data_IF_567819383260
#
_entry.id   IF_567819383260
#
_cell.length_a   1.000
_cell.length_b   1.000
_cell.length_c   1.000
_cell.angle_alpha   90.00
_cell.angle_beta   90.00
_cell.angle_gamma   90.00
#
_symmetry.space_group_name_H-M   'P 1'
#
loop_
_entity.id
_entity.type
_entity.pdbx_description
1 polymer ?
#
# COMPACT_ATOMS: atom_id res chain seq x y z
N UNK A 1 12.16 -17.15 3.70
CA UNK A 1 10.41 -17.21 3.54
C UNK A 1 10.58 -18.48 3.01
N UNK A 2 9.23 -19.42 2.97
CA UNK A 2 8.97 -20.13 2.12
C UNK A 2 8.03 -19.66 1.21
N UNK A 3 8.62 -21.06 -0.21
CA UNK A 3 7.98 -20.63 -1.37
C UNK A 3 6.39 -20.67 -1.09
N UNK A 4 5.03 -20.93 -0.41
CA UNK A 4 4.42 -20.61 -0.40
C UNK A 4 3.79 -18.99 0.27
N UNK A 5 4.60 -18.38 1.08
CA UNK A 5 4.79 -17.31 1.95
C UNK A 5 4.77 -15.99 0.33
N UNK A 6 5.81 -16.45 -0.18
CA UNK A 6 6.04 -15.82 -1.77
C UNK A 6 5.07 -15.91 -2.57
N UNK A 7 4.13 -17.03 -3.00
CA UNK A 7 3.37 -17.02 -3.91
C UNK A 7 1.93 -16.39 -3.75
N UNK A 8 1.65 -16.25 -2.10
CA UNK A 8 1.03 -15.69 -1.43
C UNK A 8 0.74 -14.42 -1.22
N UNK A 9 2.04 -13.62 -1.17
CA UNK A 9 2.39 -12.34 -1.30
C UNK A 9 2.20 -11.87 -2.94
N UNK A 10 2.59 -12.56 -3.62
CA UNK A 10 2.37 -12.16 -4.95
C UNK A 10 0.90 -12.26 -5.88
N UNK A 11 0.05 -13.59 -4.72
CA UNK A 11 -1.29 -13.56 -5.59
C UNK A 11 -1.95 -11.92 -4.92
N UNK A 12 -1.80 -11.73 -3.70
CA UNK A 12 -2.47 -10.25 -3.02
C UNK A 12 -2.20 -9.41 -3.67
N UNK A 13 -0.26 -9.11 -4.35
CA UNK A 13 -0.62 -8.04 -5.08
C UNK A 13 -1.14 -8.12 -6.36
N UNK A 14 -1.21 -8.91 -6.84
CA UNK A 14 -1.93 -9.10 -8.33
C UNK A 14 -3.30 -9.21 -8.21
N UNK A 15 -4.14 -9.24 -6.62
CA UNK A 15 -5.11 -8.65 -6.71
C UNK A 15 -5.32 -7.69 -6.34
N UNK A 16 -4.86 -6.89 -5.49
CA UNK A 16 -4.64 -5.22 -5.22
C UNK A 16 -4.43 -4.99 -7.25
N UNK A 17 -3.60 -5.10 -7.60
CA UNK A 17 -3.56 -4.47 -8.63
C UNK A 17 -4.99 -4.72 -10.23
N UNK A 18 -5.81 -5.43 -9.97
CA UNK A 18 -6.56 -6.16 -10.47
C UNK A 18 -7.67 -5.37 -9.76
N UNK A 19 -7.74 -5.27 -8.69
CA UNK A 19 -9.10 -4.60 -8.20
C UNK A 19 -8.81 -2.93 -8.74
N UNK A 20 -7.55 -2.40 -8.31
CA UNK A 20 -7.17 -0.87 -8.64
C UNK A 20 -7.77 -0.42 -10.26
N UNK A 21 -7.34 -1.60 -10.83
CA UNK A 21 -7.58 -0.90 -12.08
C UNK A 21 -9.16 -1.10 -12.39
N UNK A 22 -10.04 -1.76 -11.92
CA UNK A 22 -11.54 -1.93 -11.95
C UNK A 22 -12.03 -0.68 -11.49
N UNK A 23 -11.78 -0.38 -10.12
CA UNK A 23 -12.21 0.75 -9.15
C UNK A 23 -12.26 1.83 -10.18
N UNK A 24 -13.28 2.58 -10.08
CA UNK A 24 -13.47 3.92 -10.90
C UNK A 24 -13.40 4.95 -9.41
N UNK A 25 -12.91 6.30 -10.07
CA UNK A 25 -12.54 7.39 -9.37
C UNK A 25 -13.97 7.61 -8.29
N UNK A 26 -13.68 7.74 -7.30
CA UNK A 26 -14.80 8.52 -6.03
C UNK A 26 -14.82 10.13 -6.27
N UNK A 27 -13.79 10.62 -5.21
CA UNK A 27 -14.18 11.92 -4.53
C UNK A 27 -12.62 12.48 -5.43
N UNK A 28 -13.11 13.61 -5.96
CA UNK A 28 -12.06 14.69 -7.01
C UNK A 28 -11.10 13.67 -7.70
N UNK A 29 -11.16 12.73 -8.13
CA UNK A 29 -10.53 11.98 -8.88
C UNK A 29 -9.29 10.68 -8.37
N UNK A 30 -9.67 10.78 -7.41
CA UNK A 30 -8.75 9.76 -6.37
C UNK A 30 -9.57 8.64 -6.32
N UNK A 31 -8.96 7.71 -6.59
CA UNK A 31 -9.10 6.00 -6.93
C UNK A 31 -8.60 5.50 -5.43
N UNK A 32 -9.80 4.37 -4.55
CA UNK A 32 -8.81 3.64 -3.56
C UNK A 32 -7.42 2.92 -3.89
N UNK A 33 -6.51 2.86 -3.20
CA UNK A 33 -5.49 2.21 -3.94
C UNK A 33 -5.25 0.87 -2.86
N UNK A 34 -6.29 0.15 -4.04
CA UNK A 34 -5.90 -1.54 -3.40
C UNK A 34 -4.61 -1.81 -3.74
N UNK A 35 -4.13 -2.10 -4.10
CA UNK A 35 -2.19 -2.10 -4.41
C UNK A 35 -1.58 -2.45 -2.92
N UNK A 36 -2.17 -0.91 -2.35
CA UNK A 36 -1.08 -0.29 -1.14
C UNK A 36 -2.02 -1.49 -0.13
N UNK A 37 -2.68 -1.67 0.14
CA UNK A 37 -4.33 -1.96 0.89
C UNK A 37 -3.69 -3.73 1.19
N UNK A 38 -3.36 -4.08 -0.13
CA UNK A 38 -3.25 -5.69 -0.43
C UNK A 38 -1.58 -5.96 -0.25
N UNK A 39 -0.71 -4.70 -0.45
CA UNK A 39 0.77 -4.79 0.36
C UNK A 39 0.89 -4.63 1.26
N UNK A 40 0.01 -4.30 2.55
CA UNK A 40 0.10 -3.97 3.75
C UNK A 40 -0.45 -5.09 4.74
N UNK A 41 -1.57 -6.36 3.92
CA UNK A 41 -2.11 -7.37 4.29
C UNK A 41 -1.20 -8.26 4.18
N UNK A 42 0.01 -8.40 2.82
CA UNK A 42 0.42 -9.04 3.11
C UNK A 42 1.87 -8.80 3.63
N UNK A 43 2.24 -7.90 4.49
CA UNK A 43 2.97 -7.88 5.77
C UNK A 43 2.25 -8.10 6.65
N UNK A 44 1.20 -8.09 7.13
CA UNK A 44 0.66 -8.35 8.41
C UNK A 44 0.52 -10.21 8.34
N UNK A 45 0.49 -10.60 7.24
CA UNK A 45 0.72 -12.32 7.23
C UNK A 45 2.26 -12.52 7.81
N UNK A 46 2.82 -11.79 6.80
CA UNK A 46 4.63 -11.95 6.81
C UNK A 46 5.50 -11.21 6.95
N UNK A 47 6.01 -10.61 8.15
CA UNK A 47 6.23 -9.55 8.70
C UNK A 47 8.00 -9.87 8.59
N UNK A 48 8.10 -10.00 7.15
CA UNK A 48 9.95 -10.43 7.17
C UNK A 48 10.56 -9.51 6.57
N UNK A 49 12.03 -9.08 6.70
CA UNK A 49 12.68 -8.19 5.77
C UNK A 49 12.56 -8.38 4.29
N UNK A 50 12.48 -9.45 4.02
CA UNK A 50 12.68 -10.51 2.65
C UNK A 50 11.41 -10.15 2.08
N UNK A 51 10.29 -10.04 2.72
CA UNK A 51 8.93 -10.15 2.34
C UNK A 51 8.72 -8.62 2.47
N UNK A 52 8.88 -8.05 3.18
CA UNK A 52 8.82 -6.23 2.85
C UNK A 52 9.47 -6.13 1.70
N UNK A 53 10.59 -6.61 1.20
CA UNK A 53 11.70 -6.26 -0.16
C UNK A 53 10.81 -6.94 -1.53
N UNK A 54 10.17 -7.75 -1.49
CA UNK A 54 9.13 -8.64 -2.09
C UNK A 54 8.46 -7.51 -2.60
N UNK A 55 7.60 -7.92 -1.64
CA UNK A 55 6.54 -6.89 -1.49
C UNK A 55 6.39 -5.67 -2.33
N UNK A 56 7.59 -4.73 -1.65
CA UNK A 56 7.72 -3.58 -2.47
C UNK A 56 8.05 -3.32 -3.92
N UNK A 57 8.83 -4.36 -4.68
CA UNK A 57 9.47 -4.75 -5.56
C UNK A 57 8.47 -4.88 -6.48
N UNK A 58 7.51 -5.60 -6.21
CA UNK A 58 6.38 -6.48 -6.75
C UNK A 58 5.41 -5.21 -6.46
N UNK A 59 5.06 -5.14 -6.01
CA UNK A 59 3.89 -3.50 -5.69
C UNK A 59 4.46 -2.28 -6.72
N UNK A 60 5.61 -1.65 -6.10
CA UNK A 60 6.38 -0.77 -6.64
C UNK A 60 6.44 -1.20 -8.38
N UNK A 61 6.55 -2.38 -8.60
CA UNK A 61 6.62 -2.25 -10.16
C UNK A 61 5.70 -2.55 -10.86
N UNK A 62 4.25 -2.80 -10.22
CA UNK A 62 3.08 -3.03 -10.60
C UNK A 62 2.19 -1.40 -10.80
N UNK A 63 2.82 -0.81 -9.33
CA UNK A 63 2.57 0.77 -9.12
C UNK A 63 3.11 1.61 -10.44
N UNK A 64 4.56 1.31 -10.82
CA UNK A 64 5.04 2.01 -12.08
C UNK A 64 4.41 1.62 -12.98
N UNK A 65 3.79 0.53 -13.26
CA UNK A 65 2.91 0.10 -15.04
C UNK A 65 1.87 0.67 -14.68
N UNK A 66 1.46 1.14 -14.32
CA UNK A 66 0.01 1.50 -13.77
C UNK A 66 -0.21 3.05 -13.97
N UNK A 67 0.89 4.02 -13.35
CA UNK A 67 0.84 5.19 -12.63
C UNK A 67 0.33 6.05 -13.99
N UNK A 68 -0.49 7.37 -14.23
CA UNK A 68 -0.56 7.86 -15.15
C UNK A 68 0.18 9.00 -15.04
N UNK A 69 0.38 9.56 -13.28
CA UNK A 69 1.20 10.82 -12.89
C UNK A 69 2.41 10.50 -13.68
N UNK A 70 3.03 12.42 -14.10
CA UNK A 70 3.96 12.42 -14.87
C UNK A 70 5.55 12.23 -13.73
N UNK A 71 6.25 11.67 -13.87
CA UNK A 71 7.83 10.79 -12.95
C UNK A 71 7.25 9.64 -12.15
N UNK A 72 6.18 9.43 -12.44
CA UNK A 72 5.27 8.51 -11.46
C UNK A 72 5.79 7.24 -11.45
N UNK A 73 6.40 6.81 -12.91
CA UNK A 73 6.90 5.10 -13.28
C UNK A 73 7.80 5.26 -12.21
N UNK A 74 8.82 5.96 -11.81
CA UNK A 74 10.01 6.29 -10.98
C UNK A 74 9.61 6.24 -9.46
N UNK A 75 8.94 7.09 -9.46
CA UNK A 75 8.44 7.37 -7.93
C UNK A 75 7.44 6.52 -7.62
N UNK A 76 6.96 5.60 -8.01
CA UNK A 76 6.33 4.25 -7.19
C UNK A 76 7.12 3.68 -7.23
N UNK A 77 8.21 3.22 -7.95
CA UNK A 77 9.04 1.74 -7.70
C UNK A 77 9.56 2.35 -6.62
N UNK A 78 10.47 3.66 -6.56
CA UNK A 78 11.07 3.12 -4.92
C UNK A 78 10.47 3.55 -3.66
N UNK A 79 8.85 4.46 -4.12
CA UNK A 79 8.37 4.55 -2.99
C UNK A 79 7.93 3.17 -2.61
N UNK A 80 6.88 2.34 -3.19
CA UNK A 80 6.71 1.10 -2.48
C UNK A 80 7.37 0.22 -1.63
N UNK A 81 9.07 0.48 -2.22
CA UNK A 81 10.08 -0.24 -1.46
C UNK A 81 10.07 0.35 -0.35
N UNK A 82 10.50 1.71 -0.04
CA UNK A 82 10.36 2.14 0.85
C UNK A 82 9.54 1.87 2.07
N UNK A 83 7.95 2.49 1.67
CA UNK A 83 6.47 2.19 2.12
C UNK A 83 6.72 0.58 2.94
N UNK A 84 6.87 -0.41 2.05
CA UNK A 84 6.73 -1.79 2.79
C UNK A 84 7.79 -2.29 3.75
N UNK A 85 8.78 -1.43 3.85
CA UNK A 85 10.03 -1.82 5.10
C UNK A 85 9.43 -0.46 6.43
N UNK A 86 8.33 0.80 5.97
CA UNK A 86 8.60 1.28 7.10
C UNK A 86 6.99 0.63 7.63
N UNK A 87 6.34 0.32 6.29
CA UNK A 87 5.08 -0.46 7.08
C UNK A 87 5.51 -1.68 7.85
N UNK A 88 6.38 -2.58 7.66
CA UNK A 88 6.82 -3.69 7.92
C UNK A 88 7.36 -3.58 9.28
N UNK A 89 7.78 -1.93 9.61
CA UNK A 89 8.42 -1.64 10.95
C UNK A 89 6.47 -1.42 11.68
N UNK A 90 5.96 -0.15 11.68
CA UNK A 90 4.93 0.36 12.24
C UNK A 90 4.21 -0.95 12.83
N UNK A 91 3.99 -2.21 11.61
CA UNK A 91 3.39 -3.61 12.16
C UNK A 91 4.21 -3.97 13.50
N UNK A 92 5.12 -4.08 13.63
CA UNK A 92 5.97 -4.57 14.59
C UNK A 92 5.77 -3.74 15.84
N UNK A 93 6.21 -2.42 16.08
CA UNK A 93 5.75 -1.11 16.75
C UNK A 93 4.28 -1.03 17.39
N UNK A 94 2.82 -1.67 16.76
CA UNK A 94 1.81 -1.74 16.86
C UNK A 94 1.06 -3.22 17.11
N UNK A 95 2.62 -3.81 17.21
CA UNK A 95 1.91 -5.43 17.44
C UNK A 95 1.11 -6.08 18.85
N UNK A 96 1.48 -5.15 20.14
CA UNK A 96 1.11 -4.85 21.18
C UNK A 96 -0.32 -4.70 21.23
N UNK A 97 -1.11 -3.87 20.46
CA UNK A 97 -2.30 -3.63 19.66
C UNK A 97 -3.65 -4.51 19.48
N UNK A 98 -4.54 -4.32 19.41
CA UNK A 98 -5.57 -4.71 19.11
C UNK A 98 -6.15 -5.18 17.36
N UNK A 99 -6.10 -6.06 16.57
CA UNK A 99 -6.44 -5.78 15.28
C UNK A 99 -7.12 -5.24 14.39
N UNK A 100 -8.08 -5.08 15.41
CA UNK A 100 -8.92 -3.35 15.14
C UNK A 100 -8.31 -2.23 15.38
N UNK A 101 -7.05 -2.32 16.13
CA UNK A 101 -6.68 -0.57 16.11
C UNK A 101 -5.08 -0.72 15.67
N UNK A 102 -4.73 -1.87 15.12
CA UNK A 102 -3.20 -1.55 14.65
C UNK A 102 -3.39 -1.49 13.28
N UNK A 103 -4.39 -2.18 12.08
CA UNK A 103 -4.41 -2.25 11.22
C UNK A 103 -5.42 -0.64 10.64
N UNK A 104 -6.25 -0.35 11.12
CA UNK A 104 -6.53 0.74 10.94
C UNK A 104 -5.29 2.13 10.81
N UNK A 105 -4.88 2.11 12.18
CA UNK A 105 -3.59 2.85 12.46
C UNK A 105 -2.64 2.93 11.38
N UNK A 106 -1.92 1.78 11.21
CA UNK A 106 -1.03 1.43 9.97
C UNK A 106 -1.00 1.45 8.95
N UNK A 107 -2.76 1.45 8.48
CA UNK A 107 -3.60 1.56 7.00
C UNK A 107 -3.11 3.21 6.48
N UNK A 108 -3.96 3.91 7.89
CA UNK A 108 -3.22 5.38 7.53
C UNK A 108 -2.23 5.66 7.30
N UNK A 109 -1.31 6.01 8.52
CA UNK A 109 -0.03 5.83 8.99
C UNK A 109 0.87 5.84 7.53
N UNK A 110 0.51 4.40 7.01
CA UNK A 110 1.52 3.86 5.78
C UNK A 110 0.75 4.80 4.82
N UNK A 111 -0.17 5.32 4.35
CA UNK A 111 -0.88 6.04 3.33
C UNK A 111 -0.60 7.16 3.29
N UNK A 112 -0.30 7.90 4.37
CA UNK A 112 0.07 9.77 4.34
C UNK A 112 1.68 9.22 4.15
N UNK A 113 2.61 8.51 4.51
CA UNK A 113 3.63 7.66 4.48
C UNK A 113 4.26 7.74 2.98
N UNK A 114 3.41 6.94 2.71
CA UNK A 114 3.28 6.40 0.98
C UNK A 114 3.16 7.51 0.35
N UNK A 115 2.24 8.59 0.53
CA UNK A 115 2.13 9.50 -0.14
C UNK A 115 2.95 10.43 -0.26
N UNK A 116 3.58 10.78 1.01
CA UNK A 116 4.63 11.74 1.15
C UNK A 116 6.11 11.30 0.21
N UNK A 117 6.20 10.36 0.23
CA UNK A 117 7.52 9.92 0.07
C UNK A 117 7.31 10.10 -1.39
N UNK A 118 6.17 8.97 -1.95
CA UNK A 118 5.92 9.65 -3.63
C UNK A 118 6.26 11.55 -4.18
N UNK A 119 5.05 11.97 -3.49
CA UNK A 119 5.05 13.04 -3.96
C UNK A 119 6.87 13.60 -3.97
N UNK A 120 7.57 13.78 -2.83
CA UNK A 120 8.67 13.99 -2.73
C UNK A 120 9.95 13.57 -4.06
N UNK A 121 9.55 11.99 -4.26
CA UNK A 121 10.39 11.21 -5.50
C UNK A 121 9.84 11.96 -6.77
N UNK A 122 8.29 11.99 -6.75
CA UNK A 122 8.40 12.67 -7.84
C UNK A 122 8.39 13.97 -8.44
N UNK A 123 8.79 15.12 -7.36
CA UNK A 123 9.29 16.29 -7.20
C UNK A 123 10.49 16.84 -7.57
N UNK A 124 11.38 15.52 -7.12
CA UNK A 124 12.98 15.49 -7.90
C UNK A 124 12.88 14.99 -9.13
N UNK A 125 12.33 14.07 -9.54
CA UNK A 125 12.26 14.11 -10.74
C UNK A 125 11.73 15.00 -11.89
N UNK A 126 10.25 15.52 -11.61
CA UNK A 126 9.79 16.49 -12.28
C UNK A 126 10.45 17.98 -12.06
N UNK A 127 10.60 18.46 -11.20
CA UNK A 127 11.54 19.37 -11.14
C UNK A 127 10.11 20.76 -10.62
N UNK A 128 9.05 20.14 -11.26
CA UNK A 128 7.93 21.77 -11.67
C UNK A 128 7.07 21.31 -10.27
N UNK A 129 7.29 20.19 -9.57
CA UNK A 129 6.28 19.81 -8.60
C UNK A 129 6.52 20.84 -7.12
N UNK A 130 7.07 21.95 -6.68
CA UNK A 130 6.97 22.52 -5.44
C UNK A 130 5.93 23.26 -4.96
N UNK A 131 5.42 24.07 -6.45
CA UNK A 131 3.82 24.70 -6.07
C UNK A 131 2.75 24.04 -5.62
N UNK A 132 2.92 22.43 -5.93
CA UNK A 132 1.87 21.71 -6.50
C UNK A 132 1.70 20.56 -5.42
N UNK A 133 3.16 20.80 -4.89
CA UNK A 133 3.15 19.34 -3.52
C UNK A 133 2.65 19.67 -2.07
N UNK A 134 1.71 21.26 -1.92
CA UNK A 134 1.12 21.79 -0.58
C UNK A 134 -0.50 20.91 -0.87
N UNK A 135 -0.62 21.35 -2.24
CA UNK A 135 -2.01 20.71 -2.56
C UNK A 135 -2.23 19.58 -3.02
N UNK A 136 -1.64 18.92 -3.64
CA UNK A 136 -1.77 17.28 -3.77
C UNK A 136 -1.46 16.48 -2.63
N UNK A 137 -0.60 16.79 -1.27
CA UNK A 137 -0.87 16.14 -0.28
C UNK A 137 -1.91 16.62 0.43
N UNK A 138 -2.38 17.75 0.48
CA UNK A 138 -3.84 17.71 1.29
C UNK A 138 -5.71 17.64 0.62
N UNK A 139 -4.89 17.54 -0.82
CA UNK A 139 -6.22 17.17 -1.48
C UNK A 139 -6.63 15.70 -2.03
N UNK A 140 -4.97 15.23 -2.25
CA UNK A 140 -5.01 13.93 -2.75
C UNK A 140 -4.86 12.77 -1.38
N UNK A 141 -3.19 13.10 -0.49
CA UNK A 141 -2.70 12.09 0.16
C UNK A 141 -3.55 11.92 1.76
N UNK A 142 -4.28 13.01 2.31
CA UNK A 142 -4.99 13.03 3.41
C UNK A 142 -6.88 12.11 3.13
N UNK A 143 -7.70 12.35 2.00
CA UNK A 143 -8.35 11.99 1.56
C UNK A 143 -8.23 10.47 1.11
N UNK A 144 -6.87 10.17 0.62
CA UNK A 144 -6.76 8.66 0.13
C UNK A 144 -6.41 8.31 1.36
N UNK A 145 -5.60 8.67 2.04
CA UNK A 145 -4.99 7.58 3.88
C UNK A 145 -6.63 7.76 4.46
N UNK A 146 -7.25 8.40 4.36
CA UNK A 146 -8.73 7.79 5.27
C UNK A 146 -9.58 6.92 4.24
N UNK A 147 -9.52 7.21 2.90
CA UNK A 147 -10.33 5.67 2.51
C UNK A 147 -9.48 4.33 2.20
N UNK A 148 -7.95 4.87 2.25
CA UNK A 148 -7.54 3.28 2.23
C UNK A 148 -7.57 2.84 3.93
N UNK A 149 -7.66 3.52 4.67
CA UNK A 149 -7.66 2.85 6.17
C UNK A 149 -8.76 2.01 6.34
N UNK A 150 -10.14 2.25 5.88
CA UNK A 150 -10.65 1.65 5.64
C UNK A 150 -10.83 0.39 4.56
N UNK A 151 -10.57 0.45 3.39
CA UNK A 151 -9.93 -0.37 2.25
C UNK A 151 -9.23 -1.50 2.93
N UNK A 152 -8.30 -1.18 3.59
CA UNK A 152 -7.04 -1.91 4.10
C UNK A 152 -7.50 -2.72 5.37
N UNK A 153 -8.18 -2.34 6.45
CA UNK A 153 -9.25 -3.21 7.57
C UNK A 153 -10.50 -3.70 6.91
N UNK A 154 -10.83 -3.54 6.01
CA UNK A 154 -11.56 -4.93 4.99
C UNK A 154 -10.67 -5.94 4.31
N UNK A 155 -10.45 -5.31 3.72
CA UNK A 155 -9.45 -6.15 3.03
C UNK A 155 -8.57 -7.57 4.28
N UNK A 156 -8.00 -6.57 4.94
CA UNK A 156 -7.24 -7.78 6.50
C UNK A 156 -8.47 -8.34 6.84
N UNK A 157 -9.85 -7.57 6.99
CA UNK A 157 -10.38 -8.99 7.14
C UNK A 157 -11.41 -9.94 6.42
N UNK A 158 -11.27 -9.81 5.38
CA UNK A 158 -11.54 -10.76 4.33
C UNK A 158 -10.80 -11.75 4.33
N UNK A 159 -9.52 -11.52 3.89
CA UNK A 159 -8.00 -12.20 3.71
C UNK A 159 -8.31 -13.34 5.07
N UNK A 160 -7.92 -13.00 5.98
CA UNK A 160 -8.12 -13.32 7.62
C UNK A 160 -9.11 -14.55 8.03
N UNK A 161 -10.01 -14.14 7.28
CA UNK A 161 -11.39 -15.03 7.57
C UNK A 161 -10.96 -16.17 6.62
N UNK A 162 -11.20 -15.86 5.38
CA UNK A 162 -10.73 -16.91 4.71
C UNK A 162 -9.39 -17.96 4.86
N UNK A 163 -8.67 -17.46 5.20
CA UNK A 163 -7.28 -18.10 6.09
C UNK A 163 -7.45 -18.94 6.89
N UNK A 164 -9.00 -18.85 7.97
CA UNK A 164 -9.21 -19.42 9.19
C UNK A 164 -9.94 -20.52 8.09
N UNK A 165 -10.80 -20.19 7.75
CA UNK A 165 -11.56 -21.04 6.51
C UNK A 165 -10.69 -22.39 5.94
N UNK A 166 -9.67 -22.10 5.53
CA UNK A 166 -9.04 -22.74 5.15
C UNK A 166 -7.91 -23.75 5.80
N UNK A 167 -7.58 -23.15 6.90
CA UNK A 167 -6.93 -24.37 8.02
C UNK A 167 -7.90 -25.13 8.78
N UNK A 168 -8.86 -24.81 8.37
CA UNK A 168 -9.81 -26.02 9.06
C UNK A 168 -10.29 -27.13 8.46
N UNK A 169 -10.62 -26.79 7.24
CA UNK A 169 -10.56 -27.78 6.03
C UNK A 169 -9.30 -29.15 5.75
#
# INVERSE_FOLDING_TARGET
MKLKDMVLTALLLSIGLVLHQITPPIVGGMKPNFLLAMLFVALYINNSPRNAFLAGVIGGTFAALTTSFPGGQVANFFEEIITAFVVSLLIKLTAKMSPHLSVPLVGFIGTVESGTVFLTIALLVVGSLPVAFPILFTTVVIPAAVINTFVTYICYNVVFSARKVMKKA
#
